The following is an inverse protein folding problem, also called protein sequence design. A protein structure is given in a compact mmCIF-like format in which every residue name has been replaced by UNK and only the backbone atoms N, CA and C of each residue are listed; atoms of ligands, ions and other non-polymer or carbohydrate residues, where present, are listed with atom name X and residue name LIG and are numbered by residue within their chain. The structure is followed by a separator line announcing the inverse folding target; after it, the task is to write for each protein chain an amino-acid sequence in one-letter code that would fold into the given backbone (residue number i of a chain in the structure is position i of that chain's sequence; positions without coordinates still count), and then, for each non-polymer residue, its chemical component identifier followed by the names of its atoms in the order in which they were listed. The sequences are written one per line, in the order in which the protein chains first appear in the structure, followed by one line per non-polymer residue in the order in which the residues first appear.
data_IF_039971149114
#
_entry.id   IF_039971149114
#
_cell.length_a   1.000
_cell.length_b   1.000
_cell.length_c   1.000
_cell.angle_alpha   90.00
_cell.angle_beta   90.00
_cell.angle_gamma   90.00
#
_symmetry.space_group_name_H-M   'P 1'
#
loop_
_entity.id
_entity.type
_entity.pdbx_description
1 polymer ?
#
# COMPACT_ATOMS: atom_id res chain seq x y z
N UNK A 1 8.55 -36.38 -30.37
CA UNK A 1 8.01 -35.33 -31.26
C UNK A 1 6.97 -34.59 -30.63
N UNK A 2 5.65 -35.10 -30.10
CA UNK A 2 4.65 -34.58 -30.16
C UNK A 2 4.62 -33.21 -29.06
N UNK A 3 5.27 -33.66 -28.14
CA UNK A 3 5.72 -33.09 -26.96
C UNK A 3 6.46 -31.48 -27.04
N UNK A 4 7.26 -31.78 -28.01
CA UNK A 4 7.94 -30.18 -28.55
C UNK A 4 7.24 -29.40 -29.13
N UNK A 5 6.42 -29.70 -30.09
CA UNK A 5 5.19 -29.03 -31.14
C UNK A 5 4.20 -28.43 -29.98
N UNK A 6 3.49 -28.88 -28.86
CA UNK A 6 2.81 -28.32 -28.22
C UNK A 6 3.41 -27.35 -27.35
N UNK A 7 4.62 -27.69 -26.91
CA UNK A 7 5.33 -26.57 -25.95
C UNK A 7 5.78 -25.48 -26.52
N UNK A 8 5.80 -25.34 -27.85
CA UNK A 8 6.09 -24.21 -29.02
C UNK A 8 4.63 -23.17 -29.21
N UNK A 9 3.63 -24.01 -29.22
CA UNK A 9 2.43 -23.34 -29.21
C UNK A 9 1.58 -22.64 -28.12
N UNK A 10 1.80 -23.15 -26.81
CA UNK A 10 1.41 -22.40 -26.01
C UNK A 10 2.83 -21.24 -25.25
N UNK A 11 3.70 -21.26 -25.69
CA UNK A 11 4.74 -20.33 -25.58
C UNK A 11 4.34 -19.23 -26.56
N UNK A 12 4.31 -19.52 -28.02
CA UNK A 12 3.21 -18.71 -28.87
C UNK A 12 2.08 -17.69 -28.38
N UNK A 13 1.29 -18.51 -28.29
CA UNK A 13 -0.14 -17.85 -27.33
C UNK A 13 0.30 -17.27 -26.31
N UNK A 14 1.40 -17.62 -24.97
CA UNK A 14 1.58 -16.98 -23.75
C UNK A 14 2.57 -15.80 -24.36
N UNK A 15 2.94 -15.42 -25.16
CA UNK A 15 3.63 -14.06 -25.53
C UNK A 15 2.96 -13.40 -26.63
N UNK A 16 1.84 -14.40 -27.61
CA UNK A 16 0.74 -12.99 -27.57
C UNK A 16 -0.28 -12.29 -27.18
N UNK A 17 0.12 -12.83 -25.28
CA UNK A 17 -0.99 -12.26 -24.55
C UNK A 17 0.00 -11.99 -23.19
N UNK A 18 1.10 -11.65 -23.93
CA UNK A 18 2.50 -11.57 -22.25
C UNK A 18 1.68 -9.92 -21.70
N UNK A 19 0.89 -8.99 -22.07
CA UNK A 19 0.75 -8.01 -21.01
C UNK A 19 -0.49 -8.94 -20.21
N UNK A 20 -1.66 -9.57 -20.65
CA UNK A 20 -2.45 -10.59 -19.44
C UNK A 20 -1.63 -11.42 -18.61
N UNK A 21 -0.62 -12.25 -19.13
CA UNK A 21 -0.03 -13.33 -18.54
C UNK A 21 0.60 -12.04 -17.37
N UNK A 22 1.46 -11.17 -17.78
CA UNK A 22 2.56 -10.47 -16.60
C UNK A 22 1.38 -10.10 -15.49
N UNK A 23 0.04 -9.37 -15.94
CA UNK A 23 -0.89 -8.80 -14.95
C UNK A 23 -1.17 -9.79 -13.86
N UNK A 24 -1.82 -10.81 -14.52
CA UNK A 24 -2.24 -12.25 -13.63
C UNK A 24 -0.82 -12.17 -12.86
N UNK A 25 0.03 -12.97 -13.21
CA UNK A 25 1.39 -13.11 -12.53
C UNK A 25 1.65 -12.17 -11.45
N UNK A 26 1.74 -11.19 -11.88
CA UNK A 26 1.49 -9.79 -11.00
C UNK A 26 0.80 -10.19 -9.41
N UNK A 27 -0.56 -10.35 -10.38
CA UNK A 27 -1.88 -10.56 -9.14
C UNK A 27 -1.58 -11.64 -8.31
N UNK A 28 -1.53 -12.65 -8.66
CA UNK A 28 -1.13 -13.86 -7.91
C UNK A 28 0.19 -13.28 -6.63
N UNK A 29 1.26 -13.22 -7.06
CA UNK A 29 2.02 -12.41 -6.35
C UNK A 29 1.12 -11.49 -5.20
N UNK A 30 0.45 -10.88 -5.54
CA UNK A 30 0.17 -9.58 -4.84
C UNK A 30 -0.80 -10.31 -4.12
N UNK A 31 -1.60 -11.43 -3.83
CA UNK A 31 -2.30 -11.76 -3.28
C UNK A 31 -1.27 -12.43 -2.23
N UNK A 32 -0.39 -12.67 -2.85
CA UNK A 32 0.32 -13.96 -1.83
C UNK A 32 1.15 -12.99 -0.76
N UNK A 33 1.42 -11.85 -1.22
CA UNK A 33 1.80 -11.41 -0.32
C UNK A 33 1.60 -9.88 0.68
N UNK A 34 -0.27 -9.98 0.19
CA UNK A 34 -0.85 -9.33 1.06
C UNK A 34 -1.33 -10.40 1.91
N UNK A 35 -1.43 -12.11 1.97
CA UNK A 35 -1.28 -13.12 2.42
C UNK A 35 -0.58 -13.18 3.81
N UNK A 36 0.58 -13.10 3.37
CA UNK A 36 1.99 -13.33 3.99
C UNK A 36 2.41 -12.14 5.22
N UNK A 37 1.76 -10.77 4.83
CA UNK A 37 1.65 -9.65 5.39
C UNK A 37 0.81 -10.18 6.56
N UNK A 38 -0.17 -10.21 6.52
CA UNK A 38 -1.66 -10.60 7.50
C UNK A 38 -1.08 -11.91 8.29
N UNK A 39 -0.24 -12.95 7.86
CA UNK A 39 0.11 -13.74 8.57
C UNK A 39 0.92 -13.36 10.00
N UNK A 40 2.08 -12.68 8.72
CA UNK A 40 3.09 -12.23 9.81
C UNK A 40 2.63 -11.08 10.36
N UNK A 41 1.72 -10.11 10.77
CA UNK A 41 0.88 -9.29 11.56
C UNK A 41 0.20 -10.31 12.69
N UNK A 42 -0.14 -11.11 12.36
CA UNK A 42 -0.58 -12.24 12.96
C UNK A 42 0.02 -12.89 14.33
N UNK A 43 1.31 -13.48 13.62
CA UNK A 43 2.35 -14.40 14.29
C UNK A 43 3.06 -13.36 15.02
N UNK A 44 3.47 -12.40 14.90
CA UNK A 44 3.74 -10.99 15.48
C UNK A 44 2.95 -10.99 17.18
N UNK A 45 2.04 -10.48 16.69
CA UNK A 45 1.19 -10.46 17.78
C UNK A 45 0.69 -11.09 18.78
N UNK A 46 0.29 -12.30 18.47
CA UNK A 46 -0.26 -13.92 19.09
C UNK A 46 1.62 -14.25 19.58
N UNK A 47 2.82 -14.38 19.27
CA UNK A 47 3.83 -14.87 19.62
C UNK A 47 4.39 -13.73 20.45
N UNK A 48 3.74 -12.37 20.52
CA UNK A 48 4.25 -11.38 21.44
C UNK A 48 3.91 -10.56 22.41
N UNK A 49 2.90 -10.64 22.11
CA UNK A 49 1.28 -9.57 22.94
C UNK A 49 1.85 -8.05 22.65
N UNK A 50 2.77 -8.07 21.72
CA UNK A 50 3.40 -6.53 22.01
C UNK A 50 3.03 -5.43 20.26
N UNK A 51 1.53 -4.27 20.32
CA UNK A 51 1.61 -3.77 19.57
C UNK A 51 2.46 -2.79 19.20
N UNK A 52 3.58 -2.34 20.09
CA UNK A 52 5.04 -1.70 19.67
C UNK A 52 5.56 -2.49 18.23
N UNK A 53 6.54 -4.26 18.48
CA UNK A 53 6.86 -4.37 17.93
C UNK A 53 6.11 -4.61 16.03
N UNK A 54 4.61 -4.88 16.44
CA UNK A 54 3.63 -4.68 15.04
C UNK A 54 3.87 -3.68 14.19
N UNK A 55 3.69 -2.27 15.12
CA UNK A 55 3.66 -1.45 14.28
C UNK A 55 5.13 -1.32 13.83
N UNK A 56 6.16 -1.13 14.70
CA UNK A 56 7.43 -1.70 14.00
C UNK A 56 7.59 -2.68 12.86
N UNK A 57 7.08 -3.40 12.77
CA UNK A 57 7.40 -4.29 11.91
C UNK A 57 6.41 -3.79 10.21
N UNK A 58 5.55 -2.63 10.60
CA UNK A 58 4.72 -2.79 9.39
C UNK A 58 5.43 -0.71 9.17
N UNK A 59 6.14 -0.14 10.15
CA UNK A 59 7.14 0.60 9.66
C UNK A 59 8.49 0.17 9.02
N UNK A 60 9.34 -0.60 9.35
CA UNK A 60 10.35 -1.77 8.64
C UNK A 60 9.65 -1.91 7.00
N UNK A 61 8.81 -2.23 6.69
CA UNK A 61 8.13 -2.53 5.45
C UNK A 61 7.89 -1.12 4.60
N UNK A 62 7.21 -0.55 5.53
CA UNK A 62 6.98 1.49 4.48
C UNK A 62 8.06 2.47 4.54
N UNK A 63 8.92 2.33 5.92
CA UNK A 63 9.79 3.49 5.62
C UNK A 63 10.93 3.66 4.82
N UNK A 64 11.30 2.19 4.59
CA UNK A 64 12.48 2.21 3.41
C UNK A 64 12.12 2.72 1.84
N UNK A 65 11.05 3.03 1.77
CA UNK A 65 10.75 3.35 0.37
C UNK A 65 10.94 5.28 0.84
N UNK A 66 10.70 5.51 2.09
CA UNK A 66 11.74 7.11 1.91
C UNK A 66 12.77 7.29 1.54
N UNK A 67 13.58 6.38 1.80
CA UNK A 67 14.92 6.79 1.66
C UNK A 67 15.79 5.98 0.51
N UNK A 68 14.86 4.79 -0.10
CA UNK A 68 15.72 3.82 -1.22
C UNK A 68 14.86 4.67 -2.26
N UNK A 69 13.80 5.15 -2.47
CA UNK A 69 12.82 5.55 -3.86
C UNK A 69 13.37 6.19 -4.97
N UNK A 70 14.63 7.16 -4.26
CA UNK A 70 15.41 8.01 -5.06
C UNK A 70 16.75 7.03 -5.59
N UNK A 71 17.77 6.14 -4.58
CA UNK A 71 18.34 5.26 -5.43
C UNK A 71 17.93 4.39 -6.10
N UNK A 72 16.55 3.85 -6.13
CA UNK A 72 16.06 3.02 -7.07
C UNK A 72 15.60 3.39 -8.19
N UNK A 73 15.60 4.97 -8.76
CA UNK A 73 14.93 5.70 -9.42
C UNK A 73 16.39 5.57 -10.28
N UNK A 74 17.63 5.93 -9.80
CA UNK A 74 18.72 5.81 -10.40
C UNK A 74 19.43 4.63 -10.99
N UNK A 75 18.91 3.81 -10.11
CA UNK A 75 19.37 2.52 -10.46
C UNK A 75 18.88 1.79 -11.56
N UNK A 76 17.34 1.87 -11.90
CA UNK A 76 16.59 1.73 -12.85
C UNK A 76 17.13 2.17 -13.87
N UNK A 77 17.33 3.24 -14.08
CA UNK A 77 17.60 4.39 -15.16
C UNK A 77 18.95 3.92 -15.82
N UNK A 78 19.79 3.66 -14.91
CA UNK A 78 21.20 2.77 -14.86
C UNK A 78 21.63 1.35 -15.58
N UNK A 79 20.88 0.87 -15.36
CA UNK A 79 21.43 -0.92 -15.78
C UNK A 79 19.70 -1.18 -16.37
N UNK A 80 18.80 -0.73 -16.45
CA UNK A 80 17.15 -1.00 -17.40
C UNK A 80 16.43 -1.73 -16.01
N UNK A 81 15.33 -1.56 -15.99
CA UNK A 81 13.98 -1.83 -15.31
C UNK A 81 14.09 -3.03 -15.24
N UNK A 82 14.12 -3.86 -16.75
CA UNK A 82 14.18 -5.66 -16.93
C UNK A 82 15.55 -6.12 -15.76
N UNK A 83 16.41 -6.16 -16.02
CA UNK A 83 17.37 -6.33 -14.66
C UNK A 83 16.87 -6.07 -13.33
N UNK A 84 16.24 -4.97 -12.89
CA UNK A 84 16.29 -4.65 -11.67
C UNK A 84 14.90 -5.30 -11.60
N UNK A 85 14.00 -5.62 -12.00
CA UNK A 85 12.77 -6.01 -11.75
C UNK A 85 12.73 -7.66 -11.61
N UNK A 86 14.15 -8.05 -12.54
CA UNK A 86 13.98 -9.95 -12.52
C UNK A 86 14.64 -9.82 -11.14
N UNK A 87 15.73 -9.49 -10.38
CA UNK A 87 16.80 -9.06 -9.61
C UNK A 87 15.49 -8.99 -8.31
N UNK A 88 14.45 -7.86 -8.54
CA UNK A 88 14.11 -8.10 -6.96
C UNK A 88 13.54 -8.94 -6.85
N UNK A 89 12.41 -9.94 -8.28
CA UNK A 89 11.64 -10.46 -7.90
C UNK A 89 12.45 -11.73 -6.79
N UNK A 90 13.67 -12.42 -7.41
CA UNK A 90 14.43 -13.08 -7.14
C UNK A 90 14.58 -12.63 -5.34
N UNK A 91 14.75 -11.50 -5.06
CA UNK A 91 15.08 -10.72 -3.87
C UNK A 91 13.90 -11.21 -2.48
N UNK A 92 12.99 -10.89 -3.11
CA UNK A 92 11.84 -10.77 -2.69
C UNK A 92 10.82 -11.98 -2.44
N UNK A 93 11.62 -13.29 -3.43
CA UNK A 93 11.07 -14.66 -2.96
C UNK A 93 12.04 -14.74 -1.56
N UNK A 94 13.59 -14.88 -1.89
CA UNK A 94 14.37 -15.25 -0.99
C UNK A 94 13.92 -14.11 0.51
N UNK A 95 13.56 -13.38 0.81
CA UNK A 95 12.95 -12.48 1.86
C UNK A 95 11.62 -13.09 2.61
N UNK A 96 11.18 -13.38 1.22
CA UNK A 96 9.72 -14.73 1.75
C UNK A 96 10.23 -15.87 2.36
N UNK A 97 10.76 -16.30 1.72
CA UNK A 97 11.46 -17.97 1.96
C UNK A 97 12.29 -17.97 3.36
N UNK A 98 13.33 -17.05 3.36
CA UNK A 98 13.32 -16.31 5.03
C UNK A 98 12.92 -16.28 6.17
N UNK A 99 11.54 -15.97 5.88
CA UNK A 99 10.22 -15.85 6.79
C UNK A 99 9.43 -17.08 7.08
N UNK A 100 10.14 -17.87 6.19
CA UNK A 100 9.37 -19.46 6.23
C UNK A 100 10.25 -20.39 6.94
N UNK A 101 11.17 -20.14 6.43
CA UNK A 101 12.28 -20.72 7.50
C UNK A 101 12.43 -20.52 8.92
N UNK A 102 12.44 -19.12 9.01
CA UNK A 102 12.49 -18.88 10.46
C UNK A 102 11.02 -19.36 11.24
N UNK A 103 9.90 -19.90 10.61
CA UNK A 103 9.12 -20.23 11.27
C UNK A 103 9.05 -21.87 11.43
N UNK A 104 10.04 -21.80 10.39
CA UNK A 104 10.18 -24.17 10.71
C UNK A 104 11.14 -24.17 11.44
N UNK A 105 12.58 -23.21 11.38
CA UNK A 105 13.63 -23.57 12.55
C UNK A 105 14.45 -22.75 13.29
N UNK A 106 13.40 -21.48 13.68
CA UNK A 106 13.90 -20.63 14.62
C UNK A 106 12.65 -20.68 15.49
N UNK A 107 13.07 -20.42 16.88
CA UNK A 107 12.24 -19.80 18.24
C UNK A 107 12.48 -18.61 18.92
N UNK A 108 12.03 -18.53 19.36
CA UNK A 108 11.56 -17.22 20.15
C UNK A 108 12.26 -15.88 19.94
N UNK A 109 12.85 -15.12 20.28
CA UNK A 109 13.73 -14.12 19.93
C UNK A 109 14.14 -14.20 18.64
N UNK A 110 14.76 -15.03 18.12
CA UNK A 110 15.67 -14.84 17.13
C UNK A 110 14.56 -15.42 15.86
N UNK A 111 13.24 -16.17 16.15
CA UNK A 111 12.29 -16.05 15.12
C UNK A 111 11.73 -14.92 14.95
N UNK A 112 11.07 -13.59 15.97
CA UNK A 112 10.85 -12.84 16.06
C UNK A 112 12.22 -11.28 15.15
N UNK A 113 13.17 -11.87 15.09
CA UNK A 113 14.49 -11.11 14.61
C UNK A 113 14.50 -11.47 13.18
N UNK A 114 14.34 -12.53 12.78
CA UNK A 114 14.41 -12.70 11.39
C UNK A 114 13.15 -12.47 10.91
N UNK A 115 11.92 -12.74 11.19
CA UNK A 115 10.71 -11.97 11.14
C UNK A 115 10.75 -10.50 10.37
N UNK A 116 11.55 -9.83 11.71
CA UNK A 116 11.32 -7.99 11.37
C UNK A 116 12.31 -7.78 10.30
N UNK A 117 13.62 -8.59 10.40
CA UNK A 117 14.46 -8.85 9.23
C UNK A 117 14.25 -8.84 7.92
N UNK A 118 13.42 -10.06 7.47
CA UNK A 118 12.40 -10.23 6.30
C UNK A 118 11.72 -8.78 5.69
N UNK A 119 10.92 -8.77 6.85
CA UNK A 119 9.87 -7.18 6.45
C UNK A 119 10.77 -5.92 6.00
N UNK A 120 12.22 -5.82 7.05
CA UNK A 120 12.57 -4.84 6.30
C UNK A 120 13.35 -4.87 5.28
N UNK A 121 14.33 -6.22 5.01
CA UNK A 121 14.59 -6.36 3.49
C UNK A 121 13.35 -6.17 1.95
N UNK A 122 12.58 -6.83 2.69
CA UNK A 122 11.09 -7.01 2.01
C UNK A 122 10.45 -5.36 1.23
N UNK A 123 10.81 -4.83 2.56
CA UNK A 123 10.50 -3.34 1.93
C UNK A 123 11.26 -2.33 1.24
N UNK A 124 12.77 -2.71 1.51
CA UNK A 124 13.86 -1.81 0.57
C UNK A 124 13.84 -2.54 -0.95
N UNK A 125 13.03 -3.91 -0.89
CA UNK A 125 13.37 -4.84 -2.43
C UNK A 125 12.30 -4.45 -3.26
N UNK A 126 10.76 -4.08 -2.36
CA UNK A 126 9.84 -3.70 -2.70
C UNK A 126 9.53 -2.83 -3.57
N UNK A 127 10.20 -1.61 -2.76
CA UNK A 127 10.90 -0.23 -3.71
C UNK A 127 11.07 -0.12 -4.59
N UNK A 128 12.15 -0.96 -5.37
CA UNK A 128 12.93 -1.41 -6.44
C UNK A 128 11.89 -2.10 -7.31
N UNK A 129 11.43 -3.02 -6.90
CA UNK A 129 10.86 -3.61 -7.80
C UNK A 129 9.28 -2.44 -8.42
N UNK A 130 8.56 -1.70 -7.55
CA UNK A 130 7.78 -1.20 -7.60
C UNK A 130 7.82 0.24 -8.68
N UNK A 131 9.40 0.62 -8.71
CA UNK A 131 9.79 1.33 -9.15
C UNK A 131 10.32 1.01 -10.52
N UNK A 132 11.18 -0.32 -10.83
CA UNK A 132 11.28 -0.83 -12.00
C UNK A 132 9.66 -1.48 -12.97
N UNK A 133 9.00 -2.11 -12.24
CA UNK A 133 7.75 -2.43 -12.86
C UNK A 133 6.99 -1.36 -13.31
N UNK A 134 6.58 -0.35 -12.73
CA UNK A 134 5.94 0.75 -13.02
C UNK A 134 6.95 1.41 -14.41
N UNK A 135 7.90 1.49 -14.87
CA UNK A 135 8.79 1.64 -15.85
C UNK A 135 8.70 0.40 -16.95
N UNK A 136 8.86 -0.63 -16.43
CA UNK A 136 8.86 -1.77 -17.14
C UNK A 136 7.20 -2.37 -17.79
N UNK A 137 6.27 -1.33 -17.20
CA UNK A 137 4.96 -1.68 -18.19
C UNK A 137 4.55 -0.94 -18.91
N UNK A 138 5.64 0.15 -19.13
CA UNK A 138 5.29 1.24 -20.57
C UNK A 138 6.29 0.66 -21.51
N UNK A 139 6.76 -0.48 -21.46
CA UNK A 139 7.84 -0.67 -22.29
C UNK A 139 6.74 -2.05 -23.25
N UNK A 140 5.99 -2.32 -22.91
CA UNK A 140 4.65 -3.80 -22.89
C UNK A 140 3.41 -3.44 -23.73
N UNK A 141 3.56 -1.46 -23.73
CA UNK A 141 2.58 -1.12 -24.43
C UNK A 141 2.96 -0.76 -25.47
N UNK A 142 2.14 -1.44 -26.92
CA UNK A 142 2.53 -1.05 -28.19
C UNK A 142 2.43 0.75 -28.88
N UNK A 143 1.29 1.70 -28.17
CA UNK A 143 0.96 2.85 -28.48
C UNK A 143 0.67 3.77 -26.55
N UNK A 144 1.03 4.42 -26.95
CA UNK A 144 1.16 5.78 -25.65
C UNK A 144 -0.07 5.54 -25.20
N UNK A 145 -1.42 5.44 -26.05
CA UNK A 145 -2.82 5.70 -25.39
C UNK A 145 -3.71 4.49 -24.93
N UNK A 146 -2.37 3.38 -24.80
CA UNK A 146 -2.85 2.15 -24.09
C UNK A 146 -2.10 1.90 -22.73
N UNK A 147 -1.34 2.80 -22.08
CA UNK A 147 -0.97 2.68 -21.16
C UNK A 147 -1.60 3.43 -20.20
N UNK A 148 -2.36 4.57 -19.89
CA UNK A 148 -3.52 4.50 -19.12
C UNK A 148 -4.08 3.44 -18.36
N UNK A 149 -4.76 2.87 -19.50
CA UNK A 149 -5.47 1.65 -18.75
C UNK A 149 -4.82 0.24 -18.60
N UNK A 150 -4.05 0.52 -18.92
CA UNK A 150 -3.08 -1.06 -18.58
C UNK A 150 -2.23 -0.78 -17.21
N UNK A 151 -2.19 0.75 -16.79
CA UNK A 151 -1.83 0.98 -15.35
C UNK A 151 -2.95 0.67 -14.54
N UNK A 152 -3.99 1.32 -15.08
CA UNK A 152 -5.46 1.07 -14.02
C UNK A 152 -5.36 -0.18 -14.05
N UNK A 153 -5.60 -1.57 -14.46
CA UNK A 153 -5.21 -2.64 -14.60
C UNK A 153 -4.62 -3.01 -13.66
N UNK A 154 -3.11 -2.59 -13.23
CA UNK A 154 -2.67 -3.06 -12.03
C UNK A 154 -3.20 -2.23 -10.83
N UNK A 155 -3.78 -1.79 -11.46
CA UNK A 155 -4.44 -0.63 -9.88
C UNK A 155 -5.56 -1.82 -9.27
N UNK A 156 -6.05 -2.23 -10.06
CA UNK A 156 -7.33 -2.99 -9.87
C UNK A 156 -6.49 -3.99 -9.51
N UNK A 157 -5.79 -4.96 -10.20
CA UNK A 157 -5.44 -6.08 -9.44
C UNK A 157 -4.34 -6.01 -8.10
N UNK A 158 -3.91 -4.55 -7.95
CA UNK A 158 -3.50 -4.77 -6.79
C UNK A 158 -4.60 -4.55 -5.54
N UNK A 159 -5.50 -3.44 -5.95
CA UNK A 159 -6.62 -3.65 -4.95
C UNK A 159 -7.62 -5.36 -4.37
N UNK A 160 -7.50 -5.80 -5.59
CA UNK A 160 -8.13 -7.27 -5.89
C UNK A 160 -6.78 -8.28 -4.59
N UNK A 161 -6.02 -8.09 -5.00
CA UNK A 161 -4.87 -8.71 -4.03
C UNK A 161 -4.81 -7.94 -2.26
N UNK A 162 -5.37 -6.82 -2.43
CA UNK A 162 -5.33 -6.45 -1.01
C UNK A 162 -6.43 -6.64 -0.03
N UNK A 163 -7.50 -7.18 -1.04
CA UNK A 163 -9.17 -7.87 -0.84
C UNK A 163 -8.96 -8.99 -0.30
N UNK A 164 -8.40 -10.13 -1.48
CA UNK A 164 -8.38 -11.44 -0.80
C UNK A 164 -7.09 -12.06 -0.73
N UNK A 165 -6.13 -11.09 -0.51
CA UNK A 165 -4.97 -11.75 0.21
C UNK A 165 -4.97 -11.97 1.95
N UNK A 166 -5.41 -10.92 2.31
CA UNK A 166 -6.04 -11.08 3.91
C UNK A 166 -7.07 -12.18 4.47
N UNK A 167 -7.88 -12.64 3.93
CA UNK A 167 -8.85 -13.78 4.22
C UNK A 167 -7.83 -14.82 4.17
N UNK A 168 -7.12 -15.00 2.36
CA UNK A 168 -6.35 -16.15 2.41
C UNK A 168 -5.46 -16.61 3.29
N UNK A 169 -4.88 -14.90 4.00
CA UNK A 169 -3.71 -15.48 4.71
C UNK A 169 -3.86 -15.92 6.17
N UNK A 170 -5.30 -15.47 6.72
CA UNK A 170 -5.81 -15.72 7.95
C UNK A 170 -6.17 -17.02 8.08
N UNK A 171 -7.04 -18.20 7.11
CA UNK A 171 -7.39 -19.27 6.17
C UNK A 171 -6.35 -20.08 6.75
N UNK A 172 -5.19 -19.47 5.53
CA UNK A 172 -3.94 -20.58 5.66
C UNK A 172 -3.45 -20.87 6.83
N UNK A 173 -2.95 -19.95 7.26
CA UNK A 173 -2.77 -19.70 8.68
C UNK A 173 -3.35 -20.84 9.84
N UNK A 174 -4.31 -20.47 9.82
CA UNK A 174 -5.36 -21.60 10.49
C UNK A 174 -5.67 -22.71 10.06
N UNK A 175 -5.35 -23.35 8.94
CA UNK A 175 -5.29 -24.52 8.42
C UNK A 175 -4.02 -25.43 8.34
N UNK A 176 -3.11 -24.74 7.73
CA UNK A 176 -1.59 -24.99 7.49
C UNK A 176 -0.75 -25.11 8.02
N UNK A 177 -1.10 -23.57 9.31
CA UNK A 177 -0.18 -22.99 10.35
C UNK A 177 0.86 -22.08 9.66
N UNK A 178 1.46 -21.55 10.23
CA UNK A 178 2.62 -20.04 10.43
C UNK A 178 3.52 -20.55 9.02
N UNK A 179 4.26 -21.79 8.77
CA UNK A 179 4.94 -22.18 7.99
C UNK A 179 4.96 -22.02 6.46
N UNK A 180 3.83 -22.99 6.51
CA UNK A 180 3.20 -23.26 5.03
C UNK A 180 2.26 -21.95 4.81
N UNK A 181 1.58 -21.11 5.58
CA UNK A 181 1.27 -19.96 5.13
C UNK A 181 2.73 -19.15 4.55
N UNK A 182 3.26 -18.69 4.89
CA UNK A 182 4.47 -18.14 5.02
C UNK A 182 5.15 -18.84 3.43
N UNK A 183 5.22 -19.91 3.17
CA UNK A 183 5.99 -20.90 2.14
C UNK A 183 5.14 -20.92 1.02
N UNK A 184 3.91 -20.34 1.18
CA UNK A 184 2.39 -20.02 0.15
C UNK A 184 2.76 -18.81 -0.80
N UNK A 185 3.14 -17.67 0.55
CA UNK A 185 3.97 -15.86 -0.40
C UNK A 185 4.96 -16.34 -1.04
N UNK A 186 6.07 -16.96 -0.67
CA UNK A 186 7.37 -17.52 -0.98
C UNK A 186 6.81 -18.22 -2.31
N UNK A 187 6.22 -18.86 -2.67
CA UNK A 187 5.63 -19.62 -3.86
C UNK A 187 4.91 -18.67 -4.87
N UNK A 188 4.40 -17.62 -4.39
CA UNK A 188 3.77 -17.00 -5.27
C UNK A 188 4.55 -15.78 -6.11
N UNK A 189 5.67 -16.04 -5.77
CA UNK A 189 6.85 -15.03 -6.53
C UNK A 189 7.36 -15.56 -7.98
N UNK A 190 7.62 -17.28 -8.04
CA UNK A 190 7.41 -17.95 -9.16
C UNK A 190 6.90 -17.59 -10.25
N UNK A 191 5.93 -17.17 -10.30
CA UNK A 191 4.49 -16.66 -11.38
C UNK A 191 5.09 -15.74 -11.85
N UNK A 192 5.53 -14.17 -11.27
CA UNK A 192 6.45 -13.08 -11.96
C UNK A 192 7.90 -13.47 -12.67
N UNK A 193 8.29 -14.04 -11.60
CA UNK A 193 9.44 -14.65 -12.21
C UNK A 193 9.78 -15.70 -13.71
N UNK A 194 8.66 -16.48 -13.14
CA UNK A 194 8.58 -17.20 -14.87
C UNK A 194 7.83 -16.71 -16.20
N UNK A 195 6.95 -15.28 -15.84
CA UNK A 195 6.37 -14.65 -16.71
C UNK A 195 7.07 -13.88 -17.02
N UNK A 196 8.53 -13.23 -16.52
CA UNK A 196 9.46 -12.39 -16.65
C UNK A 196 10.29 -13.57 -17.91
N UNK A 197 11.27 -14.30 -17.05
CA UNK A 197 12.09 -15.03 -17.80
C UNK A 197 11.71 -15.81 -19.27
N UNK A 198 10.12 -16.03 -19.50
CA UNK A 198 9.65 -17.33 -20.55
C UNK A 198 9.00 -16.50 -21.29
N UNK A 199 8.18 -15.90 -20.54
CA UNK A 199 6.94 -14.89 -21.61
C UNK A 199 6.75 -13.52 -22.00
N UNK A 200 7.58 -12.42 -21.32
CA UNK A 200 7.57 -11.60 -21.37
C UNK A 200 8.69 -10.66 -22.26
N UNK A 201 8.47 -10.41 -23.34
CA UNK A 201 9.48 -9.53 -24.22
C UNK A 201 8.65 -8.42 -24.38
N UNK A 202 9.75 -6.79 -24.37
CA UNK A 202 9.27 -5.63 -24.39
C UNK A 202 10.07 -5.71 -25.85
N UNK A 203 8.62 -4.70 -26.25
CA UNK A 203 8.45 -3.89 -27.44
C UNK A 203 9.72 -3.14 -28.12
N UNK A 204 10.04 -2.59 -26.79
CA UNK A 204 10.69 -1.13 -26.79
C UNK A 204 11.86 -1.06 -26.11
N UNK A 205 13.43 -0.94 -26.49
CA UNK A 205 14.38 -0.33 -25.74
C UNK A 205 14.07 0.92 -25.37
N UNK A 206 14.13 1.18 -23.95
CA UNK A 206 13.97 2.68 -23.47
C UNK A 206 15.50 2.99 -23.75
N UNK A 207 15.97 3.75 -25.02
CA UNK A 207 17.06 4.37 -25.08
C UNK A 207 16.95 5.25 -23.73
N UNK A 208 18.49 4.54 -22.98
CA UNK A 208 19.13 5.53 -21.88
C UNK A 208 18.60 7.05 -21.76
N UNK A 209 17.85 7.49 -21.60
CA UNK A 209 17.92 9.29 -21.31
C UNK A 209 18.58 9.20 -20.15
N UNK A 210 19.81 9.77 -20.34
CA UNK A 210 20.50 10.41 -19.95
C UNK A 210 19.56 11.51 -18.63
N UNK A 211 20.14 11.30 -17.52
CA UNK A 211 19.59 11.87 -16.30
C UNK A 211 19.90 13.05 -15.92
N UNK A 212 19.51 13.89 -17.41
CA UNK A 212 20.11 15.53 -17.55
C UNK A 212 19.34 16.20 -16.26
N UNK A 213 19.80 16.33 -15.22
CA UNK A 213 19.88 17.51 -14.13
C UNK A 213 18.18 17.24 -13.55
N UNK A 214 17.58 16.25 -13.49
CA UNK A 214 16.68 16.89 -12.40
C UNK A 214 16.33 17.24 -11.44
N UNK A 215 15.48 18.41 -11.61
CA UNK A 215 15.07 19.15 -10.11
C UNK A 215 14.72 18.17 -8.67
N UNK A 216 15.47 18.73 -7.82
CA UNK A 216 15.58 17.57 -6.41
C UNK A 216 13.71 17.88 -6.02
N UNK A 217 13.94 16.72 -5.06
CA UNK A 217 12.29 16.94 -4.21
C UNK A 217 12.46 18.19 -3.66
N UNK A 218 13.56 19.12 -3.28
CA UNK A 218 13.25 19.95 -2.43
C UNK A 218 13.24 21.27 -3.90
N UNK A 219 14.08 21.20 -5.08
CA UNK A 219 12.88 22.08 -5.93
C UNK A 219 11.82 22.28 -6.05
N UNK A 220 10.93 20.79 -6.82
CA UNK A 220 9.70 20.35 -6.97
C UNK A 220 8.59 21.04 -5.55
N UNK A 221 9.52 21.03 -4.64
CA UNK A 221 8.69 21.51 -3.64
C UNK A 221 8.99 22.86 -3.57
N UNK A 222 9.43 24.00 -4.23
CA UNK A 222 9.60 25.31 -3.71
C UNK A 222 8.85 25.99 -5.32
N UNK A 223 8.79 24.94 -6.17
CA UNK A 223 7.77 25.31 -7.76
C UNK A 223 6.19 25.06 -7.46
N UNK A 224 5.99 24.07 -6.37
CA UNK A 224 4.95 23.96 -6.69
C UNK A 224 3.80 25.23 -5.66
N UNK A 225 2.78 25.02 -6.22
CA UNK A 225 1.87 26.38 -6.02
C UNK A 225 1.57 26.30 -4.20
N UNK A 226 0.78 27.38 -3.75
CA UNK A 226 0.28 27.20 -2.17
C UNK A 226 -0.68 26.01 -2.17
N UNK A 227 -1.83 25.73 -2.90
CA UNK A 227 -2.44 25.02 -2.58
C UNK A 227 -1.93 24.05 -2.70
N UNK A 228 -1.62 23.14 -3.91
CA UNK A 228 -0.57 22.24 -3.27
C UNK A 228 0.75 21.87 -2.44
N UNK A 229 0.74 22.53 -1.66
CA UNK A 229 1.70 22.69 -0.48
C UNK A 229 1.21 22.19 0.83
N UNK A 230 -0.06 23.30 0.74
CA UNK A 230 -1.16 23.48 1.69
C UNK A 230 -1.31 21.71 1.44
N UNK A 231 -1.94 20.84 0.51
CA UNK A 231 -2.53 19.51 0.77
C UNK A 231 -1.60 18.25 0.93
N UNK A 232 -0.10 18.40 0.77
CA UNK A 232 0.97 18.05 1.51
C UNK A 232 1.45 18.03 2.70
N UNK A 233 1.13 19.08 2.97
CA UNK A 233 1.08 19.51 4.87
C UNK A 233 -0.17 18.78 5.11
N UNK A 234 -1.00 19.38 4.55
CA UNK A 234 -2.48 18.48 5.23
C UNK A 234 -2.24 16.86 5.80
N UNK A 235 -2.09 16.64 4.15
CA UNK A 235 -1.78 14.91 4.08
C UNK A 235 -1.08 14.50 5.17
N UNK A 236 -0.02 15.16 5.56
CA UNK A 236 1.25 14.42 6.67
C UNK A 236 0.78 14.68 7.73
N UNK A 237 0.29 15.98 8.23
CA UNK A 237 -0.57 16.12 9.56
C UNK A 237 -1.47 15.39 9.87
N UNK A 238 -2.54 15.32 8.92
CA UNK A 238 -3.47 14.09 9.54
C UNK A 238 -3.14 13.03 9.52
N UNK A 239 -2.15 12.23 8.46
CA UNK A 239 -1.38 11.03 8.78
C UNK A 239 -0.59 11.14 10.23
N UNK A 240 -0.12 12.11 10.65
CA UNK A 240 0.64 11.78 11.87
C UNK A 240 -0.42 11.71 13.03
N UNK A 241 -1.32 12.59 13.06
CA UNK A 241 -2.40 12.66 14.39
C UNK A 241 -3.25 11.85 14.14
N UNK A 242 -4.65 11.62 12.89
CA UNK A 242 -5.81 11.22 13.09
C UNK A 242 -5.78 10.46 12.18
N UNK A 243 -4.90 9.51 11.43
CA UNK A 243 -4.88 8.44 10.75
C UNK A 243 -4.92 6.88 11.48
N UNK A 244 -5.91 6.58 10.66
CA UNK A 244 -5.45 4.76 11.12
C UNK A 244 -4.48 4.59 10.62
N UNK A 245 -3.73 3.61 11.37
CA UNK A 245 -2.20 2.69 10.92
C UNK A 245 -2.64 1.72 10.51
N UNK A 246 -2.05 0.73 9.85
CA UNK A 246 -2.57 -0.72 8.93
C UNK A 246 -1.75 -1.48 10.04
N UNK A 247 -0.29 -1.42 10.85
CA UNK A 247 -0.21 -1.94 11.76
C UNK A 247 -1.03 -2.05 12.83
N UNK A 248 -1.56 -1.25 13.54
CA UNK A 248 -2.56 -1.81 14.78
C UNK A 248 -3.84 -2.94 13.84
N UNK A 249 -3.97 -2.97 12.56
CA UNK A 249 -5.19 -3.73 12.28
C UNK A 249 -5.68 -4.92 13.23
N UNK A 250 -4.25 -5.64 13.10
CA UNK A 250 -4.30 -6.88 14.17
C UNK A 250 -4.54 -6.89 15.73
N UNK A 251 -4.30 -5.96 16.35
CA UNK A 251 -4.87 -5.47 17.34
C UNK A 251 -6.58 -5.43 17.57
N UNK A 252 -6.79 -4.05 16.97
CA UNK A 252 -7.75 -3.56 16.61
C UNK A 252 -9.15 -4.91 16.45
N UNK A 253 -8.77 -5.33 15.59
CA UNK A 253 -9.38 -7.30 14.71
C UNK A 253 -9.52 -7.61 16.31
N UNK A 254 -8.49 -7.94 16.90
CA UNK A 254 -8.62 -8.86 17.85
C UNK A 254 -9.13 -8.43 19.17
N UNK A 255 -9.62 -7.08 19.33
CA UNK A 255 -10.56 -6.42 20.26
C UNK A 255 -11.83 -6.24 20.15
N UNK A 256 -12.41 -6.38 18.77
CA UNK A 256 -13.59 -6.10 18.40
C UNK A 256 -14.07 -7.07 17.69
N UNK A 257 -13.33 -8.29 17.15
CA UNK A 257 -13.51 -9.50 16.55
C UNK A 257 -12.94 -10.60 17.38
N UNK A 258 -13.97 -11.83 17.08
CA UNK A 258 -12.74 -12.97 17.87
C UNK A 258 -11.48 -12.94 17.76
N UNK A 259 -10.38 -13.19 18.53
CA UNK A 259 -8.95 -13.01 18.49
C UNK A 259 -8.77 -14.59 17.61
N UNK A 260 -8.71 -14.21 16.36
CA UNK A 260 -8.29 -15.35 15.36
C UNK A 260 -7.86 -14.71 14.39
N UNK A 261 -6.85 -15.73 13.40
CA UNK A 261 -6.35 -15.30 12.20
C UNK A 261 -7.62 -14.92 11.09
N UNK A 262 -8.49 -15.70 11.11
CA UNK A 262 -9.40 -15.57 10.02
C UNK A 262 -10.30 -14.00 10.66
N UNK A 263 -10.74 -13.54 12.04
CA UNK A 263 -11.29 -12.47 12.18
C UNK A 263 -10.15 -11.44 11.59
N UNK A 264 -8.63 -11.34 11.89
CA UNK A 264 -7.94 -11.02 11.56
C UNK A 264 -8.00 -10.20 10.18
N UNK A 265 -8.11 -11.40 9.46
CA UNK A 265 -8.19 -11.44 8.03
C UNK A 265 -9.71 -11.05 7.17
N UNK A 266 -10.80 -11.06 7.86
CA UNK A 266 -12.04 -10.38 7.46
C UNK A 266 -12.07 -8.94 7.50
N UNK A 267 -11.42 -8.48 8.78
CA UNK A 267 -11.19 -7.31 9.22
C UNK A 267 -10.09 -6.38 8.12
N UNK A 268 -9.41 -7.08 7.54
CA UNK A 268 -8.66 -6.21 6.72
C UNK A 268 -8.97 -6.28 5.36
N UNK A 269 -9.67 -6.95 5.25
CA UNK A 269 -10.83 -7.43 3.80
C UNK A 269 -11.52 -6.38 3.80
N UNK A 270 -12.84 -5.95 4.80
CA UNK A 270 -13.64 -5.32 5.05
C UNK A 270 -12.89 -3.64 4.82
N UNK A 271 -11.80 -3.76 5.74
CA UNK A 271 -11.25 -2.12 5.16
C UNK A 271 -10.65 -2.12 3.40
N UNK A 272 -10.09 -3.13 2.85
CA UNK A 272 -9.68 -3.35 1.71
C UNK A 272 -10.98 -2.77 0.78
N UNK A 273 -12.44 -3.28 1.08
CA UNK A 273 -13.43 -3.14 0.31
C UNK A 273 -14.11 -2.00 0.27
N UNK A 274 -13.46 -1.16 2.21
CA UNK A 274 -14.16 0.49 1.48
C UNK A 274 -13.34 1.17 0.94
N UNK A 275 -11.67 0.72 0.96
CA UNK A 275 -10.84 1.59 0.04
C UNK A 275 -10.95 1.62 -1.18
N UNK A 276 -11.66 0.44 -1.87
CA UNK A 276 -12.21 0.06 -3.77
C UNK A 276 -13.31 1.25 -3.46
N UNK A 277 -14.51 1.17 -2.93
CA UNK A 277 -15.42 2.12 -2.74
C UNK A 277 -15.20 3.32 -3.17
N UNK A 278 -14.02 3.85 -1.73
CA UNK A 278 -13.72 4.85 -1.86
C UNK A 278 -13.05 5.64 -3.01
N UNK A 279 -12.21 4.70 -3.59
CA UNK A 279 -11.75 4.85 -4.68
C UNK A 279 -12.51 5.69 -6.00
N UNK A 280 -13.16 4.23 -6.11
CA UNK A 280 -14.32 4.69 -7.26
C UNK A 280 -15.59 5.67 -7.12
N UNK A 281 -15.43 6.18 -6.12
CA UNK A 281 -16.52 7.58 -5.16
C UNK A 281 -15.64 8.75 -5.89
N UNK A 282 -14.59 8.52 -5.80
CA UNK A 282 -13.95 9.54 -5.84
C UNK A 282 -13.33 9.57 -7.60
N UNK A 283 -13.47 8.50 -8.35
CA UNK A 283 -12.97 8.83 -9.42
C UNK A 283 -14.51 8.89 -10.29
N UNK A 284 -15.29 8.46 -9.77
CA UNK A 284 -16.56 9.35 -10.58
C UNK A 284 -17.07 10.46 -10.41
N UNK A 285 -16.87 10.82 -8.78
CA UNK A 285 -16.64 12.47 -8.86
C UNK A 285 -15.20 13.60 -8.46
N UNK A 286 -14.57 13.22 -9.76
CA UNK A 286 -12.99 13.67 -9.58
C UNK A 286 -12.91 15.23 -10.05
N UNK A 287 -13.36 15.48 -10.99
CA UNK A 287 -13.53 16.84 -11.49
C UNK A 287 -14.23 17.77 -10.43
N UNK A 288 -15.39 17.06 -9.83
CA UNK A 288 -16.15 18.17 -9.15
C UNK A 288 -15.01 17.93 -7.29
N UNK A 289 -14.37 17.14 -7.19
CA UNK A 289 -13.70 17.02 -6.07
C UNK A 289 -12.46 17.96 -5.96
N UNK A 290 -12.02 17.18 -7.28
CA UNK A 290 -10.50 17.79 -7.31
C UNK A 290 -10.36 19.42 -7.27
N UNK A 291 -11.95 20.34 -7.45
CA UNK A 291 -11.99 21.37 -7.63
C UNK A 291 -12.23 22.05 -6.31
N UNK A 292 -12.26 21.22 -4.89
CA UNK A 292 -12.72 21.44 -3.74
C UNK A 292 -11.67 20.81 -2.59
N UNK A 293 -10.32 21.02 -2.71
CA UNK A 293 -9.48 20.47 -1.76
C UNK A 293 -9.51 20.15 -0.09
N UNK A 294 -9.95 21.33 0.56
CA UNK A 294 -10.49 21.02 1.48
C UNK A 294 -11.92 20.88 1.92
N UNK A 295 -12.76 20.25 0.78
CA UNK A 295 -14.40 18.88 1.55
C UNK A 295 -13.68 17.76 1.34
N UNK A 296 -13.03 17.69 0.32
CA UNK A 296 -12.32 16.11 0.06
C UNK A 296 -11.44 15.55 1.52
N UNK A 297 -10.28 16.44 1.60
CA UNK A 297 -9.41 16.30 2.54
C UNK A 297 -9.80 16.10 4.25
N UNK A 298 -10.62 17.28 4.27
CA UNK A 298 -11.12 17.50 5.79
C UNK A 298 -12.65 16.47 5.84
N UNK A 299 -13.00 16.27 4.55
CA UNK A 299 -14.15 14.94 4.46
C UNK A 299 -13.70 13.57 4.97
N UNK A 300 -12.53 13.15 4.09
CA UNK A 300 -11.66 12.18 4.37
C UNK A 300 -11.05 12.32 5.51
N UNK A 301 -10.85 12.93 6.76
CA UNK A 301 -10.21 12.81 7.73
C UNK A 301 -11.01 12.87 8.84
N UNK A 302 -12.47 13.65 8.47
CA UNK A 302 -13.60 13.39 9.52
C UNK A 302 -13.85 12.18 9.20
N UNK A 303 -14.35 11.32 8.26
CA UNK A 303 -14.62 10.38 8.13
C UNK A 303 -13.97 8.93 8.68
N UNK A 304 -12.54 8.87 8.93
CA UNK A 304 -11.55 8.38 9.23
C UNK A 304 -12.05 8.36 10.64
N UNK A 305 -11.42 9.23 11.03
CA UNK A 305 -11.25 10.19 12.63
C UNK A 305 -12.59 9.54 13.20
N UNK A 306 -13.80 9.77 12.53
CA UNK A 306 -15.45 9.13 13.71
C UNK A 306 -15.51 7.71 13.43
N UNK A 307 -14.74 7.06 12.35
CA UNK A 307 -14.76 5.78 12.58
C UNK A 307 -14.07 4.92 13.56
N UNK A 308 -12.81 5.79 14.38
CA UNK A 308 -11.70 5.62 15.10
C UNK A 308 -12.36 5.69 16.23
N UNK A 309 -13.66 6.96 16.46
CA UNK A 309 -14.23 6.95 17.54
C UNK A 309 -15.09 5.70 18.48
N UNK A 310 -15.92 6.00 16.80
CA UNK A 310 -16.86 4.58 16.79
C UNK A 310 -16.10 3.36 17.55
N UNK A 311 -15.08 2.91 16.91
CA UNK A 311 -14.18 1.98 16.82
C UNK A 311 -13.96 1.77 18.50
N UNK A 312 -13.16 3.45 19.31
CA UNK A 312 -13.21 2.94 20.59
C UNK A 312 -14.68 2.63 21.64
N UNK A 313 -15.86 3.09 20.64
CA UNK A 313 -16.91 3.42 21.44
C UNK A 313 -17.95 1.94 21.97
N UNK A 314 -17.17 0.90 20.41
CA UNK A 314 -18.42 -0.60 20.47
C UNK A 314 -17.40 -1.44 21.22
N UNK A 315 -16.30 -1.27 21.81
CA UNK A 315 -15.73 -2.28 22.65
C UNK A 315 -16.63 -2.82 23.84
N UNK A 316 -16.62 -4.12 23.51
CA UNK A 316 -17.44 -4.90 24.85
C UNK A 316 -18.81 -4.71 24.81
N UNK A 317 -19.06 -4.25 23.56
CA UNK A 317 -20.95 -3.99 22.81
C UNK A 317 -21.28 -5.81 22.33
N UNK A 318 -22.51 -6.22 22.43
CA UNK A 318 -22.90 -7.09 21.85
C UNK A 318 -23.03 -6.90 20.29
N UNK A 319 -22.77 -5.40 19.98
CA UNK A 319 -23.01 -4.98 18.64
C UNK A 319 -21.51 -4.46 18.18
N UNK A 320 -20.49 -5.76 18.88
CA UNK A 320 -19.07 -5.19 18.56
C UNK A 320 -18.93 -5.27 17.31
N UNK A 321 -19.13 -6.48 16.77
CA UNK A 321 -18.78 -7.12 15.56
C UNK A 321 -19.09 -6.39 14.42
N UNK A 322 -20.40 -6.79 14.46
CA UNK A 322 -21.10 -5.68 12.67
C UNK A 322 -20.97 -4.50 12.55
N UNK A 323 -20.81 -3.20 13.97
CA UNK A 323 -20.25 -2.38 13.95
C UNK A 323 -18.83 -2.07 13.68
N UNK A 324 -17.55 -2.62 14.27
CA UNK A 324 -16.41 -2.79 14.02
C UNK A 324 -16.28 -2.91 12.40
N UNK A 325 -16.64 -3.34 12.11
CA UNK A 325 -16.84 -4.24 10.61
C UNK A 325 -17.36 -3.01 9.50
N UNK A 326 -18.14 -1.95 10.31
CA UNK A 326 -18.94 -0.98 9.51
C UNK A 326 -17.79 0.22 9.37
N UNK A 327 -17.29 0.34 10.87
CA UNK A 327 -16.42 1.27 11.08
C UNK A 327 -14.42 0.97 9.89
N UNK A 328 -14.56 -0.44 10.00
CA UNK A 328 -13.71 -0.60 9.54
C UNK A 328 -13.55 -0.06 7.86
N UNK A 329 -14.43 -0.71 7.27
CA UNK A 329 -15.11 -0.29 5.98
C UNK A 329 -15.09 1.44 5.76
N UNK A 330 -15.48 2.11 6.64
CA UNK A 330 -15.22 3.66 6.41
C UNK A 330 -13.94 4.15 6.71
N UNK A 331 -13.13 3.47 7.36
CA UNK A 331 -11.80 3.98 8.13
C UNK A 331 -10.77 3.22 6.45
N UNK A 332 -11.29 2.51 5.77
CA UNK A 332 -11.20 2.32 4.09
C UNK A 332 -11.40 2.97 3.53
N UNK A 333 -12.51 3.37 3.14
CA UNK A 333 -12.75 4.57 2.01
C UNK A 333 -12.36 5.39 2.39
N UNK A 334 -12.06 6.17 3.69
CA UNK A 334 -11.73 7.54 4.15
C UNK A 334 -10.35 7.39 3.88
N UNK A 335 -9.29 6.47 4.50
CA UNK A 335 -8.04 6.89 3.50
C UNK A 335 -7.22 6.26 2.39
N UNK A 336 -8.03 5.44 1.69
CA UNK A 336 -7.79 5.44 0.24
C UNK A 336 -8.00 7.00 -0.21
N UNK A 337 -9.10 7.06 -0.09
CA UNK A 337 -10.07 8.53 -0.67
C UNK A 337 -8.98 9.39 -0.50
N UNK A 338 -8.34 9.94 0.49
CA UNK A 338 -6.93 10.87 1.00
C UNK A 338 -6.53 10.77 -0.03
N UNK A 339 -5.37 9.11 0.27
CA UNK A 339 -4.19 8.99 -0.60
C UNK A 339 -4.51 9.30 -1.91
N UNK A 340 -5.30 8.91 -2.75
CA UNK A 340 -5.81 8.70 -4.33
C UNK A 340 -6.54 10.49 -4.59
N UNK A 341 -6.56 11.03 -3.72
CA UNK A 341 -7.09 12.46 -4.13
C UNK A 341 -5.79 13.62 -3.53
N UNK A 342 -5.32 13.33 -2.56
CA UNK A 342 -3.68 13.89 -2.72
C UNK A 342 -3.22 13.90 -4.24
N UNK A 343 -2.66 12.53 -4.80
CA UNK A 343 -2.89 11.68 -6.00
C UNK A 343 -3.01 12.52 -6.95
N UNK A 344 -4.13 12.61 -6.84
CA UNK A 344 -5.05 13.20 -7.81
C UNK A 344 -4.99 15.26 -8.27
N UNK A 345 -4.58 15.38 -6.85
CA UNK A 345 -4.34 17.33 -6.99
C UNK A 345 -3.03 17.21 -7.08
N UNK A 346 -1.79 16.79 -6.86
CA UNK A 346 -0.68 16.39 -6.97
C UNK A 346 -0.57 16.41 -9.33
N UNK A 347 -1.36 15.69 -9.50
CA UNK A 347 -1.54 15.53 -11.08
C UNK A 347 -1.87 16.38 -11.76
N UNK A 348 -3.35 17.27 -10.82
CA UNK A 348 -3.58 18.06 -11.68
C UNK A 348 -3.22 19.74 -11.42
N UNK A 349 -2.92 20.05 -10.12
CA UNK A 349 -2.42 21.17 -9.34
C UNK A 349 -0.48 21.26 -10.31
N UNK A 350 -0.22 20.38 -11.17
CA UNK A 350 1.26 20.36 -11.04
C UNK A 350 1.73 20.58 -12.51
N UNK A 351 2.80 21.31 -12.74
CA UNK A 351 3.40 21.77 -14.19
C UNK A 351 3.50 19.90 -14.43
N UNK A 352 3.56 19.74 -16.02
CA UNK A 352 3.72 18.28 -16.37
C UNK A 352 5.15 17.93 -16.08
N UNK A 353 5.92 18.82 -16.07
CA UNK A 353 7.47 18.24 -15.80
C UNK A 353 7.37 18.10 -14.04
N UNK A 354 6.79 18.14 -13.60
CA UNK A 354 7.25 17.90 -11.92
C UNK A 354 5.75 17.03 -11.77
N UNK A 355 5.02 16.50 -12.40
CA UNK A 355 3.77 15.87 -11.64
C UNK A 355 4.29 14.45 -11.42
N UNK A 356 5.13 13.57 -11.38
CA UNK A 356 5.94 12.32 -11.13
C UNK A 356 6.66 12.94 -9.58
N UNK A 357 7.54 13.95 -9.53
CA UNK A 357 7.46 14.94 -8.02
C UNK A 357 6.57 14.95 -6.97
N UNK A 358 5.63 15.53 -7.51
CA UNK A 358 4.92 15.90 -6.55
C UNK A 358 3.95 14.65 -6.32
N UNK A 359 3.55 13.79 -7.08
CA UNK A 359 2.98 12.56 -6.27
C UNK A 359 4.15 11.55 -5.32
N UNK A 360 5.44 11.55 -5.99
CA UNK A 360 6.69 11.03 -4.80
C UNK A 360 6.35 11.72 -3.56
N UNK A 361 6.02 13.03 -3.78
CA UNK A 361 6.31 13.59 -2.45
C UNK A 361 4.41 13.57 -1.50
N UNK A 362 3.47 13.48 -2.03
CA UNK A 362 2.25 13.00 -1.98
C UNK A 362 2.45 11.25 -1.29
N UNK A 363 3.16 10.36 -1.91
CA UNK A 363 3.75 9.30 -1.02
C UNK A 363 4.07 9.45 0.30
N UNK A 364 5.17 10.32 0.01
CA UNK A 364 6.28 10.84 1.38
C UNK A 364 5.23 11.04 2.31
N UNK A 365 4.55 12.16 2.34
CA UNK A 365 3.45 12.86 3.21
C UNK A 365 2.67 11.94 3.82
N UNK A 366 1.85 10.65 3.15
CA UNK A 366 1.07 9.78 2.93
C UNK A 366 1.58 8.79 4.16
N UNK A 367 3.03 8.00 3.50
CA UNK A 367 3.37 6.91 3.86
C UNK A 367 4.34 7.50 5.31
N UNK A 368 5.27 8.68 5.52
CA UNK A 368 5.68 8.98 6.34
C UNK A 368 5.21 9.68 7.94
N UNK A 369 4.06 10.14 7.33
CA UNK A 369 3.09 10.44 8.56
C UNK A 369 2.51 8.81 9.27
N UNK A 370 2.30 8.39 8.29
CA UNK A 370 1.62 7.11 8.52
C UNK A 370 2.44 6.30 9.28
N UNK A 371 3.81 5.94 9.02
CA UNK A 371 4.48 4.91 9.58
C UNK A 371 5.18 5.64 10.97
N UNK A 372 5.19 6.56 11.24
CA UNK A 372 5.51 7.40 12.51
C UNK A 372 4.27 7.33 13.41
N UNK A 373 3.27 7.70 12.70
CA UNK A 373 1.49 8.21 13.67
C UNK A 373 1.66 6.08 14.26
N UNK A 374 1.97 4.70 13.19
CA UNK A 374 1.87 3.83 13.66
C UNK A 374 2.63 3.68 15.48
N UNK A 375 3.71 3.67 15.41
CA UNK A 375 4.80 3.88 16.54
C UNK A 375 4.05 4.66 17.84
N UNK A 376 3.94 5.93 17.59
CA UNK A 376 2.85 6.51 18.37
C UNK A 376 1.82 6.01 18.82
N UNK A 377 1.03 5.49 18.42
CA UNK A 377 -0.07 5.09 18.14
C UNK A 377 0.26 3.74 19.51
N UNK A 378 0.70 2.89 18.77
CA UNK A 378 1.18 1.76 19.47
C UNK A 378 1.68 1.43 20.85
N UNK A 379 2.55 2.64 20.97
CA UNK A 379 3.13 3.53 22.60
C UNK A 379 1.89 4.05 23.10
N UNK A 380 1.31 4.60 23.08
CA UNK A 380 0.23 4.64 23.51
C UNK A 380 -1.04 3.57 23.92
N UNK A 381 -1.13 2.59 22.66
CA UNK A 381 -1.67 1.38 23.29
C UNK A 381 -1.21 0.47 23.97
N UNK A 382 0.13 0.61 24.55
CA UNK A 382 0.75 0.14 25.69
C UNK A 382 0.42 0.82 27.05
N UNK A 383 0.39 1.99 26.74
CA UNK A 383 0.47 3.31 28.13
C UNK A 383 -1.21 3.40 28.77
N UNK A 384 -1.97 3.52 27.53
CA UNK A 384 -3.50 3.99 28.03
C UNK A 384 -4.45 3.26 27.45
N UNK A 385 -3.99 1.93 26.90
CA UNK A 385 -5.16 1.18 26.55
C UNK A 385 -5.56 1.51 24.91
N UNK A 386 -6.01 0.64 24.45
CA UNK A 386 -6.66 0.84 22.97
C UNK A 386 -8.09 2.03 22.57
N UNK A 387 -8.78 1.82 23.63
CA UNK A 387 -10.02 2.58 23.56
C UNK A 387 -9.56 4.14 23.78
N UNK A 388 -9.06 4.33 24.98
CA UNK A 388 -8.29 5.86 25.15
C UNK A 388 -7.21 6.08 24.10
N UNK A 389 -6.54 5.11 23.44
CA UNK A 389 -6.12 5.71 22.02
C UNK A 389 -6.69 6.36 20.75
N UNK A 390 -7.90 5.48 20.77
CA UNK A 390 -8.21 5.71 19.55
C UNK A 390 -9.71 7.00 19.47
N UNK A 391 -9.80 6.92 20.41
CA UNK A 391 -10.62 7.85 21.08
C UNK A 391 -9.76 9.28 20.99
N UNK A 392 -8.85 9.78 22.02
CA UNK A 392 -7.83 10.63 21.75
C UNK A 392 -7.31 11.12 20.16
N UNK A 393 -6.70 10.24 19.63
CA UNK A 393 -6.70 10.47 18.13
C UNK A 393 -7.51 10.58 17.24
N UNK A 394 -8.55 9.80 17.24
CA UNK A 394 -9.86 9.84 16.37
C UNK A 394 -10.29 11.65 16.75
N UNK A 395 -10.44 11.89 17.93
CA UNK A 395 -10.82 13.35 18.39
C UNK A 395 -10.16 14.11 17.91
N UNK A 396 -8.71 14.16 17.68
CA UNK A 396 -7.55 15.04 17.19
C UNK A 396 -7.99 14.92 16.32
N UNK A 397 -8.28 13.94 14.86
CA UNK A 397 -8.32 14.04 13.28
C UNK A 397 -9.50 14.67 13.00
N UNK A 398 -11.06 14.21 13.93
CA UNK A 398 -12.22 14.95 14.06
C UNK A 398 -11.88 16.53 13.85
N UNK A 399 -11.16 17.23 14.72
CA UNK A 399 -10.92 18.63 15.23
C UNK A 399 -10.80 18.85 13.92
N UNK A 400 -9.20 18.53 13.49
CA UNK A 400 -8.63 18.42 11.98
C UNK A 400 -9.29 18.78 10.73
N UNK A 401 -10.22 17.62 10.57
CA UNK A 401 -11.17 17.54 9.52
C UNK A 401 -12.47 18.82 9.75
N UNK A 402 -12.92 18.83 10.48
CA UNK A 402 -13.50 20.24 11.20
C UNK A 402 -12.97 21.33 10.62
N UNK A 403 -11.92 21.41 11.38
CA UNK A 403 -10.89 23.03 10.89
C UNK A 403 -10.50 23.42 9.73
N UNK A 404 -10.35 21.92 8.73
CA UNK A 404 -10.61 22.08 7.42
C UNK A 404 -11.30 22.46 6.69
N UNK A 405 -12.47 21.50 6.79
CA UNK A 405 -13.73 21.98 6.04
C UNK A 405 -14.44 22.89 6.57
N UNK A 406 -14.47 23.67 7.91
CA UNK A 406 -14.85 25.28 8.18
C UNK A 406 -14.19 26.16 7.64
N UNK A 407 -13.20 26.01 7.30
CA UNK A 407 -11.84 26.78 6.76
C UNK A 407 -12.00 27.00 5.43
N UNK A 408 -11.70 26.18 4.64
CA UNK A 408 -11.32 25.81 3.19
C UNK A 408 -12.42 24.99 2.61
N UNK A 409 -13.58 24.37 3.14
CA UNK A 409 -14.76 23.30 2.38
C UNK A 409 -14.78 23.95 1.54
N UNK A 410 -15.17 25.48 1.73
CA UNK A 410 -16.19 26.04 0.35
C UNK A 410 -15.54 26.97 -0.28
N UNK A 411 -14.03 26.75 -0.47
CA UNK A 411 -13.31 27.43 -1.40
C UNK A 411 -13.25 26.46 -2.59
N UNK A 412 -13.61 26.92 -4.06
CA UNK A 412 -13.71 25.93 -5.07
C UNK A 412 -12.61 26.95 -5.84
N UNK A 413 -11.69 26.51 -6.12
CA UNK A 413 -10.54 26.52 -7.04
C UNK A 413 -10.16 26.21 -8.36
N UNK A 414 -10.24 26.96 -9.61
CA UNK A 414 -10.10 27.35 -11.06
C UNK A 414 -8.46 26.10 -11.26
N UNK A 415 -8.91 25.80 -12.11
CA UNK A 415 -7.48 24.83 -12.39
C UNK A 415 -6.84 25.79 -12.73
N UNK A 416 -6.60 27.37 -13.18
CA UNK A 416 -5.35 28.05 -13.22
C UNK A 416 -5.34 28.12 -11.75
N UNK A 417 -5.57 27.90 -10.81
CA UNK A 417 -4.91 28.53 -8.89
C UNK A 417 -4.53 27.57 -8.70
N UNK A 418 -3.85 26.19 -9.11
CA UNK A 418 -2.97 25.20 -8.89
C UNK A 418 -1.64 25.70 -9.02
N UNK A 419 -1.60 26.36 -9.60
CA UNK A 419 -0.36 27.02 -10.48
C UNK A 419 0.80 28.05 -9.72
#
# INVERSE_FOLDING_TARGET
LTISRRSGVVQAWLRRHQKGVFLCASGLSTIGSFAGLTAKGWILLDGTGNPLLLALHFAALALPSLLVSGPAGVLTDRVGCEWVLIRAQWALLACASLAALAMAFAKGPTQVGVLMLSTLLGGIVSTYELTARNKYTGLLVDRPEDLPPYLTSFSVVFNVGKLLGPPIGGWLLSLAGPTLALAIDALSFFGPIAALLWVVQPQRVLEARSAEGGLSLKGAWRECGPVLRHVLRFTAVACLVGFFHPGLAPVLASSVLDPSPQSLGLFTSVIAAGSICGGLLLQRNSQWLSQRPGLLMGGCVLLTASAQIGMAMIQGSHWSQPLGLAMSFLIGAGTATLLAGTNLMAQVGAPMHLRGRMAGLGQIAFLGGGGFSGLVAAGMVNSLGMASTFGILGSLGCALGCAELLLRGRLRLRSAEFL
#
